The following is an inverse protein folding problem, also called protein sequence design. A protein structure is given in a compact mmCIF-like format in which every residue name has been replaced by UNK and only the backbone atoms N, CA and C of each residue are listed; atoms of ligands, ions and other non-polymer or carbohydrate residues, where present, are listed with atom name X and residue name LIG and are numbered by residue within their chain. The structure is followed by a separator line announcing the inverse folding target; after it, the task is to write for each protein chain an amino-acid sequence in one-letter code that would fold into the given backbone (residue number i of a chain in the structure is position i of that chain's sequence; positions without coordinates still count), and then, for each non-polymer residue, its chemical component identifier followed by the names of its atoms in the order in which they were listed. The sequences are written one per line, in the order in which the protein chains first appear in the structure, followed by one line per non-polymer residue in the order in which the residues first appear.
data_IF_566768949194
#
_entry.id   IF_566768949194
#
_cell.length_a   1.000
_cell.length_b   1.000
_cell.length_c   1.000
_cell.angle_alpha   90.00
_cell.angle_beta   90.00
_cell.angle_gamma   90.00
#
_symmetry.space_group_name_H-M   'P 1'
#
loop_
_entity.id
_entity.type
_entity.pdbx_description
1 polymer ?
#
# COMPACT_ATOMS: atom_id res chain seq x y z
N UNK A 1 100.11 -32.44 0.19
CA UNK A 1 100.71 -30.78 0.52
C UNK A 1 100.89 -30.17 -0.31
N UNK A 2 100.05 -29.33 -0.77
CA UNK A 2 100.16 -29.00 -2.23
C UNK A 2 98.55 -27.79 -2.27
N UNK A 3 97.83 -27.36 -0.91
CA UNK A 3 96.98 -26.53 -1.20
C UNK A 3 97.19 -24.82 -0.44
N UNK A 4 98.16 -24.94 0.68
CA UNK A 4 98.28 -23.72 1.28
C UNK A 4 99.60 -22.94 0.49
N UNK A 5 100.08 -23.42 -0.37
CA UNK A 5 101.03 -22.41 -1.20
C UNK A 5 100.34 -21.81 -2.33
N UNK A 6 99.17 -22.12 -2.94
CA UNK A 6 98.28 -21.03 -3.42
C UNK A 6 97.68 -20.23 -3.18
N UNK A 7 97.03 -20.50 -1.87
CA UNK A 7 96.55 -19.30 -0.77
C UNK A 7 97.11 -17.68 -0.54
N UNK A 8 98.37 -18.32 -0.45
CA UNK A 8 99.50 -17.11 0.19
C UNK A 8 99.88 -16.74 -0.67
N UNK A 9 99.85 -17.40 -2.37
CA UNK A 9 99.88 -16.20 -3.36
C UNK A 9 99.44 -15.57 -4.11
N UNK A 10 97.78 -15.84 -3.59
CA UNK A 10 96.47 -14.83 -4.01
C UNK A 10 96.45 -13.85 -3.08
N UNK A 11 96.78 -14.08 -1.49
CA UNK A 11 96.75 -12.76 -0.68
C UNK A 11 97.89 -11.84 -0.47
N UNK A 12 99.30 -12.23 -1.23
CA UNK A 12 100.31 -11.37 -1.31
C UNK A 12 99.91 -10.68 -2.90
N UNK A 13 99.05 -10.32 -3.56
CA UNK A 13 99.18 -10.01 -5.13
C UNK A 13 98.07 -8.50 -4.95
N UNK A 14 98.85 -7.65 -5.18
CA UNK A 14 97.96 -5.86 -5.08
C UNK A 14 96.67 -6.08 -5.74
N UNK A 15 96.19 -6.74 -6.53
CA UNK A 15 95.48 -6.75 -7.49
C UNK A 15 94.58 -7.64 -6.31
N UNK A 16 94.48 -8.64 -5.34
CA UNK A 16 93.50 -9.29 -5.08
C UNK A 16 93.10 -8.28 -3.78
N UNK A 17 93.59 -7.27 -3.19
CA UNK A 17 93.12 -6.39 -2.25
C UNK A 17 92.91 -4.83 -2.95
N UNK A 18 92.88 -4.64 -4.33
CA UNK A 18 92.18 -4.18 -5.22
C UNK A 18 90.68 -4.74 -5.29
N UNK A 19 90.27 -6.12 -5.22
CA UNK A 19 89.02 -6.79 -5.68
C UNK A 19 88.99 -6.07 -4.01
N UNK A 20 88.72 -6.73 -3.05
CA UNK A 20 88.97 -6.87 -1.59
C UNK A 20 88.13 -5.95 -1.53
N UNK A 21 88.75 -4.12 -1.50
CA UNK A 21 88.41 -3.29 -1.06
C UNK A 21 87.53 -2.53 -2.38
N UNK A 22 87.44 -3.24 -3.21
CA UNK A 22 86.55 -2.84 -4.44
C UNK A 22 84.87 -3.33 -3.79
N UNK A 23 85.09 -4.62 -3.48
CA UNK A 23 84.15 -5.83 -2.96
C UNK A 23 83.60 -4.79 -1.77
N UNK A 24 84.28 -4.62 -0.44
CA UNK A 24 84.37 -4.65 0.70
C UNK A 24 83.38 -2.72 0.45
N UNK A 25 84.17 -1.73 -0.25
CA UNK A 25 83.61 -0.86 -0.37
C UNK A 25 81.82 -0.76 -0.93
N UNK A 26 81.80 -1.87 -2.23
CA UNK A 26 80.52 -1.91 -2.76
C UNK A 26 79.49 -2.58 -1.69
N UNK A 27 79.67 -3.37 -0.92
CA UNK A 27 79.32 -4.05 0.44
C UNK A 27 78.24 -2.91 1.07
N UNK A 28 79.57 -1.83 1.73
CA UNK A 28 79.60 -1.02 2.24
C UNK A 28 78.45 0.26 1.98
N UNK A 29 78.76 0.53 0.67
CA UNK A 29 77.97 1.46 -0.11
C UNK A 29 76.02 1.04 -0.34
N UNK A 30 76.14 -0.43 -0.57
CA UNK A 30 74.45 -1.14 -0.41
C UNK A 30 74.33 -1.19 1.23
N UNK A 31 75.07 -1.53 2.05
CA UNK A 31 74.81 -1.58 3.44
C UNK A 31 74.32 -0.04 3.61
N UNK A 32 74.94 0.88 3.57
CA UNK A 32 74.31 2.26 4.01
C UNK A 32 73.38 2.94 2.97
N UNK A 33 72.84 2.34 1.27
CA UNK A 33 71.97 2.44 0.91
C UNK A 33 70.86 1.81 1.10
N UNK A 34 70.79 0.53 1.80
CA UNK A 34 69.76 -0.20 2.50
C UNK A 34 69.23 0.51 3.48
N UNK A 35 70.00 1.39 4.87
CA UNK A 35 69.51 1.76 6.14
C UNK A 35 69.71 3.43 5.82
N UNK A 36 69.80 4.37 4.83
CA UNK A 36 69.20 5.52 4.35
C UNK A 36 67.86 5.45 3.96
N UNK A 37 66.83 4.83 4.75
CA UNK A 37 65.58 5.28 4.70
C UNK A 37 65.56 6.91 4.07
N UNK A 38 65.03 7.05 2.46
CA UNK A 38 64.41 8.29 1.70
C UNK A 38 63.49 8.56 2.43
N UNK A 39 63.66 9.90 2.74
CA UNK A 39 62.11 10.59 3.07
C UNK A 39 61.81 11.38 2.09
N UNK A 40 59.93 11.33 1.95
CA UNK A 40 59.86 12.42 0.97
C UNK A 40 58.76 12.82 1.68
N UNK A 41 58.34 14.02 0.96
CA UNK A 41 57.41 15.20 1.06
C UNK A 41 56.39 14.71 -0.04
N UNK A 42 55.09 14.33 0.95
CA UNK A 42 53.64 14.33 -0.03
C UNK A 42 52.67 14.83 0.64
N UNK A 43 51.61 15.48 -0.45
CA UNK A 43 50.48 16.34 -0.16
C UNK A 43 49.19 15.39 -0.20
N UNK A 44 48.34 14.76 0.82
CA UNK A 44 47.33 14.29 0.91
C UNK A 44 45.98 15.49 0.56
N UNK A 45 45.61 15.57 -0.39
CA UNK A 45 44.26 16.45 -0.30
C UNK A 45 42.65 15.75 -0.46
N UNK A 46 41.98 16.19 -0.25
CA UNK A 46 40.57 15.50 0.46
C UNK A 46 40.36 14.76 1.54
N UNK A 47 41.36 14.99 2.43
CA UNK A 47 41.07 14.20 3.50
C UNK A 47 40.22 14.41 4.28
N UNK A 48 38.99 13.05 4.63
CA UNK A 48 37.98 13.75 5.35
C UNK A 48 38.13 14.21 6.92
N UNK A 49 36.97 15.45 7.17
CA UNK A 49 37.11 15.95 8.69
C UNK A 49 35.92 14.97 9.35
N UNK A 50 36.11 14.70 10.66
CA UNK A 50 35.16 13.45 11.22
C UNK A 50 35.25 13.89 12.82
N UNK A 51 34.21 14.23 13.22
CA UNK A 51 33.67 14.87 14.51
C UNK A 51 33.58 13.70 15.63
N UNK A 52 34.60 13.12 16.27
CA UNK A 52 34.85 12.26 17.23
C UNK A 52 33.96 12.47 18.40
N UNK A 53 32.78 11.60 18.94
CA UNK A 53 32.28 11.53 19.88
C UNK A 53 30.75 12.45 19.27
N UNK A 54 30.47 12.62 18.40
CA UNK A 54 29.34 13.48 18.02
C UNK A 54 28.51 12.89 18.28
N UNK A 55 27.59 11.40 18.21
CA UNK A 55 26.86 10.71 17.97
C UNK A 55 26.20 10.78 19.69
N UNK A 56 27.65 10.89 20.40
CA UNK A 56 27.89 10.42 21.79
C UNK A 56 26.87 12.04 22.03
N UNK A 57 27.58 13.42 21.53
CA UNK A 57 26.92 13.92 22.08
C UNK A 57 25.76 14.99 21.48
N UNK A 58 25.51 14.20 20.59
CA UNK A 58 23.88 14.30 20.50
C UNK A 58 22.91 13.32 20.90
N UNK A 59 23.07 12.18 21.11
CA UNK A 59 22.52 10.85 22.36
C UNK A 59 22.18 11.76 23.69
N UNK A 60 23.57 12.12 24.56
CA UNK A 60 23.19 12.63 25.21
C UNK A 60 23.11 13.66 26.18
N UNK A 61 22.95 15.11 25.42
CA UNK A 61 23.13 16.42 25.31
C UNK A 61 22.50 16.93 24.33
N UNK A 62 21.38 16.39 23.58
CA UNK A 62 20.92 17.01 22.20
C UNK A 62 21.73 18.05 21.82
N UNK A 63 22.92 17.88 21.27
CA UNK A 63 23.76 18.89 20.32
C UNK A 63 24.38 18.00 19.20
N UNK A 64 24.25 18.92 18.13
CA UNK A 64 24.25 18.75 17.24
C UNK A 64 25.89 20.23 16.34
N UNK A 65 26.61 19.40 15.86
CA UNK A 65 27.79 20.01 14.65
C UNK A 65 27.28 20.34 13.81
N UNK A 66 27.11 21.51 13.16
CA UNK A 66 26.71 22.60 12.05
C UNK A 66 27.82 23.28 11.39
N UNK A 67 27.42 23.79 10.69
CA UNK A 67 28.39 25.14 9.79
C UNK A 67 29.67 24.77 9.71
N UNK A 68 29.98 24.07 9.43
CA UNK A 68 31.16 23.58 9.48
C UNK A 68 31.67 24.13 7.85
N UNK A 69 33.24 25.12 8.46
CA UNK A 69 34.31 25.78 6.97
C UNK A 69 34.55 24.80 5.99
N UNK A 70 34.77 23.56 6.56
CA UNK A 70 35.30 22.33 5.35
C UNK A 70 35.05 21.37 6.10
N UNK A 71 34.95 20.32 4.95
CA UNK A 71 34.66 18.73 5.17
C UNK A 71 35.49 18.08 4.59
N UNK A 72 36.42 18.69 3.94
CA UNK A 72 38.02 18.05 3.63
C UNK A 72 39.42 18.90 3.96
N UNK A 73 40.39 18.48 4.17
CA UNK A 73 41.13 19.33 4.34
C UNK A 73 42.94 18.57 3.53
N UNK A 74 43.55 19.35 3.20
CA UNK A 74 44.92 19.14 2.64
C UNK A 74 45.87 19.08 3.52
N UNK A 75 46.97 17.98 4.06
CA UNK A 75 48.04 17.89 4.45
C UNK A 75 49.52 17.74 3.98
N UNK A 76 50.55 17.89 4.18
CA UNK A 76 51.79 17.23 3.38
C UNK A 76 52.20 16.87 4.63
N UNK A 77 52.69 15.68 4.64
CA UNK A 77 53.47 14.68 5.59
C UNK A 77 55.02 14.84 4.86
N UNK A 78 55.60 14.49 5.67
CA UNK A 78 57.46 14.15 5.49
C UNK A 78 57.27 12.82 6.12
N UNK A 79 57.91 12.18 5.70
CA UNK A 79 58.38 10.40 6.12
C UNK A 79 58.94 9.09 4.72
N UNK A 80 59.17 8.57 4.92
CA UNK A 80 59.81 7.06 3.72
C UNK A 80 58.91 6.71 3.25
N UNK A 81 59.28 6.96 2.09
CA UNK A 81 59.07 6.10 0.59
C UNK A 81 58.07 5.01 0.69
N UNK A 82 58.48 4.11 1.62
CA UNK A 82 57.72 3.17 1.77
C UNK A 82 56.16 3.04 2.22
N UNK A 83 56.13 4.54 3.38
CA UNK A 83 55.42 4.35 4.15
C UNK A 83 53.90 4.96 3.90
N UNK A 84 54.75 6.32 2.85
CA UNK A 84 53.40 7.30 2.30
C UNK A 84 53.49 6.97 0.66
N UNK A 85 54.28 6.20 0.33
CA UNK A 85 53.86 5.94 -1.01
C UNK A 85 52.66 4.55 -0.67
N UNK A 86 52.35 3.65 0.24
CA UNK A 86 51.32 2.91 0.49
C UNK A 86 49.79 3.80 0.58
N UNK A 87 49.94 5.02 1.36
CA UNK A 87 48.67 5.94 1.97
C UNK A 87 48.16 6.66 0.73
N UNK A 88 46.89 6.60 0.97
CA UNK A 88 46.10 7.26 0.36
C UNK A 88 45.10 8.33 1.31
N UNK A 89 44.47 9.49 0.36
CA UNK A 89 43.67 10.23 0.95
C UNK A 89 42.70 10.30 1.74
N UNK A 90 41.96 8.59 1.02
CA UNK A 90 41.31 7.92 1.89
C UNK A 90 41.51 7.25 3.12
N UNK A 91 42.90 7.03 3.32
CA UNK A 91 43.21 6.04 4.47
C UNK A 91 43.67 7.52 5.81
N UNK A 92 43.51 8.42 5.67
CA UNK A 92 43.72 9.58 6.44
C UNK A 92 42.50 10.08 7.24
N UNK A 93 42.08 10.52 8.50
CA UNK A 93 41.04 10.98 8.72
C UNK A 93 41.67 12.17 9.64
N UNK A 94 41.55 13.73 9.67
CA UNK A 94 41.17 14.60 10.24
C UNK A 94 40.39 14.98 11.48
N UNK A 95 40.56 14.40 12.44
CA UNK A 95 39.75 14.17 13.37
C UNK A 95 39.80 15.41 14.95
N UNK A 96 38.57 15.92 15.08
CA UNK A 96 38.10 16.62 15.96
C UNK A 96 37.38 16.01 17.33
N UNK A 97 37.36 15.76 18.46
CA UNK A 97 37.18 15.38 19.19
C UNK A 97 36.09 16.10 19.86
N UNK A 98 35.01 16.21 20.10
CA UNK A 98 33.55 16.92 20.47
C UNK A 98 33.00 16.70 21.84
N UNK A 99 33.27 15.29 22.17
CA UNK A 99 32.85 14.63 23.49
C UNK A 99 32.88 15.53 24.37
N UNK A 100 33.69 16.35 24.93
CA UNK A 100 34.05 17.67 25.76
C UNK A 100 33.11 18.79 25.65
N UNK A 101 32.05 18.92 24.87
CA UNK A 101 31.56 19.61 24.58
C UNK A 101 30.02 20.05 25.55
N UNK A 102 29.71 20.60 26.15
CA UNK A 102 28.60 20.34 27.12
C UNK A 102 27.80 22.21 26.78
N UNK A 103 28.02 22.95 26.10
CA UNK A 103 26.91 23.76 25.67
C UNK A 103 27.43 24.48 24.22
N UNK A 104 26.26 24.83 23.59
CA UNK A 104 25.90 25.49 22.24
C UNK A 104 27.23 26.75 22.00
N UNK A 105 27.70 26.58 21.04
CA UNK A 105 28.88 28.07 20.84
C UNK A 105 29.43 27.86 19.05
N UNK A 106 30.06 28.73 18.63
CA UNK A 106 31.18 28.45 18.07
C UNK A 106 32.28 27.75 18.27
N UNK A 107 32.81 27.36 17.80
CA UNK A 107 34.71 26.78 17.67
C UNK A 107 35.44 27.17 16.30
N UNK A 108 36.61 27.24 16.88
CA UNK A 108 37.54 27.09 16.36
C UNK A 108 38.69 26.39 16.48
N UNK A 109 38.91 25.32 16.18
CA UNK A 109 39.96 24.06 16.66
C UNK A 109 40.55 23.38 15.82
N UNK A 110 42.13 23.04 16.13
CA UNK A 110 42.85 22.34 15.09
C UNK A 110 42.46 21.02 15.27
N UNK A 111 42.64 20.13 13.99
CA UNK A 111 42.56 19.01 14.23
C UNK A 111 43.54 17.62 14.36
N UNK A 112 43.71 16.86 14.71
CA UNK A 112 44.16 15.50 14.66
C UNK A 112 44.47 14.71 13.67
N UNK A 113 45.62 14.44 13.28
CA UNK A 113 45.38 13.44 12.18
C UNK A 113 45.37 11.69 12.28
N UNK A 114 44.17 11.16 12.01
CA UNK A 114 44.26 9.50 12.07
C UNK A 114 45.03 8.60 11.22
N UNK A 115 45.76 7.60 11.71
CA UNK A 115 46.47 7.13 10.36
C UNK A 115 45.62 5.72 10.66
N UNK A 116 45.98 4.33 9.26
CA UNK A 116 45.60 3.36 9.38
C UNK A 116 46.43 2.40 10.83
N UNK A 117 45.80 1.61 11.12
CA UNK A 117 46.48 0.94 12.70
C UNK A 117 48.13 0.29 11.54
N UNK A 118 47.91 -0.11 10.72
CA UNK A 118 49.10 -0.26 9.86
C UNK A 118 50.49 0.55 9.94
N UNK A 119 50.23 1.29 10.06
CA UNK A 119 51.36 2.54 10.00
C UNK A 119 51.86 3.24 10.96
N UNK A 120 53.54 3.34 11.14
CA UNK A 120 53.90 3.67 12.31
C UNK A 120 54.04 5.73 12.07
N UNK A 121 53.09 6.12 13.05
CA UNK A 121 53.01 7.21 13.66
C UNK A 121 54.19 7.88 13.62
N UNK A 122 55.89 7.23 14.48
CA UNK A 122 56.41 7.91 14.65
C UNK A 122 57.62 8.03 13.24
N UNK A 123 57.11 7.58 12.02
CA UNK A 123 58.04 7.53 11.16
C UNK A 123 57.54 9.10 9.92
N UNK A 124 56.11 9.33 10.48
CA UNK A 124 55.18 10.58 9.82
C UNK A 124 55.55 11.88 10.80
N UNK A 125 56.38 13.37 9.93
CA UNK A 125 55.96 14.37 9.95
C UNK A 125 54.84 14.99 9.51
N UNK A 126 54.15 15.94 10.04
CA UNK A 126 53.34 16.81 9.58
C UNK A 126 53.91 17.96 9.21
N UNK A 127 53.74 18.15 7.82
CA UNK A 127 54.99 19.97 8.02
C UNK A 127 53.87 20.86 7.54
N UNK A 128 52.51 20.96 7.00
CA UNK A 128 51.32 21.89 6.94
C UNK A 128 50.19 21.00 7.01
N UNK A 129 49.33 21.81 7.49
CA UNK A 129 47.50 21.48 7.29
C UNK A 129 47.01 22.76 6.86
N UNK A 130 46.46 22.57 5.69
CA UNK A 130 45.40 23.88 5.23
C UNK A 130 43.53 22.96 4.95
N UNK A 131 43.01 23.92 5.38
CA UNK A 131 42.70 25.17 6.74
C UNK A 131 43.87 24.60 8.27
N UNK A 132 44.27 25.15 8.63
CA UNK A 132 44.80 24.63 10.15
C UNK A 132 44.19 24.52 11.07
N UNK A 133 43.32 25.06 11.07
CA UNK A 133 41.96 25.10 12.04
C UNK A 133 40.36 24.89 11.43
N UNK A 134 39.59 24.43 11.91
CA UNK A 134 38.11 24.06 11.27
C UNK A 134 37.00 25.52 11.94
N UNK A 135 36.01 25.99 11.74
CA UNK A 135 35.51 26.69 12.21
C UNK A 135 34.06 25.77 12.33
N UNK A 136 33.23 25.39 12.79
CA UNK A 136 32.67 25.07 13.31
C UNK A 136 30.96 25.49 14.54
N UNK A 137 29.86 25.54 14.42
CA UNK A 137 28.98 25.48 15.25
C UNK A 137 28.41 24.18 15.58
N UNK A 138 28.04 24.51 17.54
CA UNK A 138 27.64 23.40 17.92
C UNK A 138 26.26 24.15 18.65
N UNK A 139 25.17 23.60 18.09
CA UNK A 139 23.63 23.97 18.53
C UNK A 139 23.27 22.45 18.51
N UNK A 140 21.71 23.51 19.65
CA UNK A 140 20.78 22.39 20.20
C UNK A 140 20.01 21.99 19.08
N UNK A 141 19.85 20.60 19.00
CA UNK A 141 19.20 20.09 18.24
C UNK A 141 17.69 20.08 18.04
N UNK A 142 16.98 20.31 16.80
CA UNK A 142 15.41 20.52 17.34
C UNK A 142 14.88 20.00 16.41
N UNK A 143 13.57 19.52 16.54
CA UNK A 143 12.98 18.57 15.89
C UNK A 143 11.65 19.16 15.09
N UNK A 144 10.95 18.92 14.22
CA UNK A 144 9.50 19.44 13.50
C UNK A 144 9.18 17.82 12.74
N UNK A 145 7.72 17.98 13.59
CA UNK A 145 6.60 16.90 12.89
C UNK A 145 6.38 16.90 11.51
N UNK A 146 5.97 16.70 10.62
CA UNK A 146 5.56 17.17 8.90
C UNK A 146 5.07 15.79 8.58
N UNK A 147 3.44 16.94 7.50
CA UNK A 147 2.43 16.00 7.05
C UNK A 147 3.38 15.44 5.89
N UNK A 148 3.62 14.02 5.32
CA UNK A 148 3.97 13.94 3.76
C UNK A 148 3.08 13.84 3.04
N UNK A 149 2.77 14.47 1.76
CA UNK A 149 2.22 14.59 1.19
C UNK A 149 2.48 14.09 -0.24
N UNK A 150 1.57 13.44 -0.84
CA UNK A 150 1.64 12.48 -2.08
C UNK A 150 1.14 13.32 -3.32
N UNK A 151 2.26 13.18 -4.22
CA UNK A 151 1.55 13.92 -5.59
C UNK A 151 1.67 13.47 -6.37
N UNK A 152 0.36 13.07 -7.71
CA UNK A 152 0.34 12.33 -8.59
C UNK A 152 0.66 13.32 -9.85
N UNK A 153 1.87 13.08 -10.57
CA UNK A 153 1.41 14.09 -11.72
C UNK A 153 1.66 12.43 -13.16
N UNK A 154 0.68 12.53 -13.96
CA UNK A 154 0.55 11.91 -15.03
C UNK A 154 -0.83 11.89 -15.42
N UNK A 155 -0.97 10.81 -15.96
CA UNK A 155 -2.66 10.40 -16.07
C UNK A 155 -2.95 8.74 -16.18
N UNK A 156 -4.58 9.33 -16.08
CA UNK A 156 -5.28 7.58 -15.55
C UNK A 156 -5.61 6.71 -17.21
N UNK A 157 -5.65 5.85 -17.66
CA UNK A 157 -6.09 5.75 -18.49
C UNK A 157 -7.43 5.87 -18.77
N UNK A 158 -8.36 6.35 -20.15
CA UNK A 158 -9.58 5.91 -20.24
C UNK A 158 -10.32 5.02 -19.83
N UNK A 159 -11.43 4.89 -18.82
CA UNK A 159 -12.20 3.96 -18.26
C UNK A 159 -11.67 3.95 -16.65
N UNK A 160 -10.44 4.65 -16.68
CA UNK A 160 -10.23 4.36 -14.69
C UNK A 160 -10.09 5.65 -14.09
N UNK A 161 -10.28 5.17 -13.06
CA UNK A 161 -10.53 6.49 -11.95
C UNK A 161 -9.33 6.29 -10.96
N UNK A 162 -8.39 7.17 -10.50
CA UNK A 162 -7.40 7.33 -9.68
C UNK A 162 -7.90 7.31 -8.26
N UNK A 163 -7.50 6.88 -6.84
CA UNK A 163 -8.11 7.55 -5.46
C UNK A 163 -6.77 8.49 -5.43
N UNK A 164 -6.96 9.21 -4.01
CA UNK A 164 -6.03 9.72 -3.87
C UNK A 164 -4.52 8.49 -3.05
N UNK A 165 -3.50 9.09 -3.57
CA UNK A 165 -2.08 8.74 -2.81
C UNK A 165 -2.29 8.44 -1.43
N UNK A 166 -2.10 7.36 -0.96
CA UNK A 166 -1.48 6.87 0.41
C UNK A 166 -0.22 6.67 0.82
N UNK A 167 -0.01 7.14 1.63
CA UNK A 167 1.45 7.60 1.75
C UNK A 167 1.66 6.65 3.31
N UNK A 168 2.56 6.11 3.79
CA UNK A 168 2.77 5.59 5.04
C UNK A 168 4.64 5.61 5.37
N UNK A 169 4.95 5.92 6.45
CA UNK A 169 4.27 6.69 7.19
C UNK A 169 3.95 7.92 7.00
N UNK A 170 2.24 8.44 7.37
CA UNK A 170 1.97 10.08 6.70
C UNK A 170 2.32 11.02 7.34
N UNK A 171 3.09 11.21 8.50
CA UNK A 171 4.30 12.25 9.17
C UNK A 171 5.77 11.53 8.98
N UNK A 172 6.52 12.67 8.85
CA UNK A 172 7.89 12.56 9.37
C UNK A 172 8.54 13.35 10.35
N UNK A 173 9.26 13.05 10.81
CA UNK A 173 9.60 14.11 12.34
C UNK A 173 11.12 14.37 11.98
N UNK A 174 11.77 15.37 11.17
CA UNK A 174 13.08 15.34 10.87
C UNK A 174 13.54 16.56 12.65
N UNK A 175 14.87 16.27 12.24
CA UNK A 175 15.68 16.58 13.42
C UNK A 175 16.76 17.27 12.84
N UNK A 176 17.51 18.55 13.18
CA UNK A 176 18.66 19.39 13.07
C UNK A 176 18.59 20.60 13.48
N UNK A 177 19.42 21.53 12.78
CA UNK A 177 19.58 22.93 13.61
C UNK A 177 17.52 23.81 13.45
N UNK A 178 17.51 24.14 14.04
CA UNK A 178 15.99 25.20 14.09
C UNK A 178 15.92 25.89 13.13
N UNK A 179 17.25 26.69 12.65
CA UNK A 179 16.90 27.46 11.69
C UNK A 179 16.50 26.76 10.48
N UNK A 180 17.34 25.67 10.17
CA UNK A 180 17.41 24.92 8.70
C UNK A 180 16.03 24.42 8.38
N UNK A 181 15.39 23.86 9.99
CA UNK A 181 13.77 23.42 10.19
C UNK A 181 12.63 24.22 9.81
N UNK A 182 12.92 25.18 9.95
CA UNK A 182 12.18 26.75 10.01
C UNK A 182 12.13 26.61 8.39
N UNK A 183 13.21 26.87 7.55
CA UNK A 183 12.91 26.91 6.22
C UNK A 183 12.24 25.67 5.71
N UNK A 184 11.82 24.35 5.78
CA UNK A 184 10.95 23.46 5.80
C UNK A 184 9.37 23.73 5.93
N UNK A 185 8.65 24.10 4.89
CA UNK A 185 7.71 24.23 5.03
C UNK A 185 6.60 22.54 5.32
N UNK A 186 6.72 22.03 4.70
CA UNK A 186 6.49 20.88 4.14
C UNK A 186 7.34 19.60 3.23
N UNK A 187 6.88 18.44 3.38
CA UNK A 187 7.61 16.99 2.98
C UNK A 187 6.32 16.83 2.02
N UNK A 188 7.29 16.61 0.65
CA UNK A 188 6.89 15.85 -0.20
C UNK A 188 7.00 14.44 -1.73
N UNK A 189 6.06 14.04 -1.79
CA UNK A 189 6.51 12.31 -2.59
C UNK A 189 5.84 12.54 -3.88
N UNK A 190 6.71 12.52 -5.17
CA UNK A 190 6.39 12.76 -6.36
C UNK A 190 6.22 11.23 -6.82
N UNK A 191 5.28 10.87 -7.83
CA UNK A 191 4.43 9.56 -8.45
C UNK A 191 4.58 10.38 -9.69
N UNK A 192 5.37 9.83 -10.67
CA UNK A 192 5.03 10.25 -12.31
C UNK A 192 4.64 8.77 -13.12
N UNK A 193 3.42 8.82 -13.21
CA UNK A 193 3.07 7.71 -14.76
C UNK A 193 1.92 8.39 -15.31
N UNK A 194 1.68 7.72 -16.68
CA UNK A 194 1.00 7.89 -17.84
C UNK A 194 0.28 6.84 -18.09
N UNK A 195 -0.50 7.30 -18.40
CA UNK A 195 -1.79 5.80 -19.05
C UNK A 195 -2.02 4.79 -18.03
N UNK A 196 -2.13 5.25 -16.99
CA UNK A 196 -2.24 4.18 -15.35
C UNK A 196 -3.59 3.45 -15.69
N UNK A 197 -3.38 1.77 -15.88
CA UNK A 197 -4.56 1.32 -16.01
C UNK A 197 -4.51 0.13 -14.74
N UNK A 198 -3.85 0.20 -13.62
CA UNK A 198 -3.29 -0.98 -12.71
C UNK A 198 -3.16 0.07 -11.23
N UNK A 199 -3.76 -0.44 -10.35
CA UNK A 199 -3.37 0.08 -8.95
C UNK A 199 -1.29 0.62 -8.65
N UNK A 200 -0.99 1.41 -8.18
CA UNK A 200 0.40 1.37 -7.72
C UNK A 200 0.41 0.47 -6.58
N UNK A 201 1.24 -0.23 -6.55
CA UNK A 201 1.31 -1.08 -5.05
C UNK A 201 2.02 -0.49 -4.61
N UNK A 202 2.46 -0.96 -2.76
CA UNK A 202 3.55 -0.27 -2.01
C UNK A 202 4.81 0.29 -2.63
N UNK A 203 5.42 0.76 -2.92
CA UNK A 203 6.86 1.22 -3.18
C UNK A 203 7.44 2.65 -2.66
N UNK A 204 8.74 2.31 -1.95
CA UNK A 204 9.44 2.84 -1.16
C UNK A 204 9.70 3.78 -2.05
N UNK A 205 9.53 5.24 -1.65
CA UNK A 205 9.79 6.59 -2.56
C UNK A 205 11.15 7.48 -1.75
N UNK A 206 11.66 8.16 -2.30
CA UNK A 206 12.55 9.03 -1.53
C UNK A 206 11.55 10.17 -1.35
N UNK A 207 11.44 10.93 -0.66
CA UNK A 207 10.85 12.31 -0.01
C UNK A 207 11.81 13.54 -0.64
N UNK A 208 11.19 14.80 -0.42
CA UNK A 208 11.54 16.00 -0.91
C UNK A 208 11.02 16.97 0.01
N UNK A 209 12.08 17.44 0.84
CA UNK A 209 11.41 18.98 1.51
C UNK A 209 11.80 19.81 0.97
N UNK A 210 10.52 21.19 0.92
CA UNK A 210 9.97 22.22 0.12
C UNK A 210 10.17 23.05 1.38
N UNK A 211 10.43 24.55 1.12
CA UNK A 211 9.87 25.29 1.31
C UNK A 211 8.76 26.17 1.25
N UNK A 212 8.34 27.36 1.57
CA UNK A 212 6.72 27.87 1.80
C UNK A 212 6.70 28.93 0.03
N UNK A 213 7.74 28.71 -0.55
CA UNK A 213 7.35 28.59 -2.15
C UNK A 213 7.20 27.92 -3.29
N UNK A 214 7.52 26.09 -2.57
CA UNK A 214 7.50 25.19 -3.10
C UNK A 214 8.94 24.58 -4.02
N UNK A 215 9.92 25.20 -3.74
CA UNK A 215 11.06 24.67 -4.21
C UNK A 215 11.33 24.11 -3.52
N UNK A 216 12.43 23.30 -3.63
CA UNK A 216 13.54 21.93 -3.21
C UNK A 216 14.38 22.28 -2.38
N UNK A 217 14.33 21.99 -1.29
CA UNK A 217 15.72 21.77 -0.36
C UNK A 217 16.42 21.04 -0.32
N UNK A 218 17.89 20.99 0.14
CA UNK A 218 19.15 20.18 0.00
C UNK A 218 19.70 20.19 1.32
N UNK A 219 19.16 20.57 2.88
CA UNK A 219 19.72 20.63 3.86
C UNK A 219 20.87 19.79 4.45
N UNK A 220 21.71 20.12 4.23
CA UNK A 220 23.04 19.32 4.88
C UNK A 220 22.71 18.90 5.92
N UNK A 221 22.27 18.90 6.95
CA UNK A 221 22.60 19.13 8.94
C UNK A 221 20.71 18.31 9.17
N UNK A 222 20.19 18.21 7.83
CA UNK A 222 18.35 17.75 8.57
C UNK A 222 18.49 16.16 8.26
N UNK A 223 18.47 15.52 9.54
CA UNK A 223 17.93 14.08 9.13
C UNK A 223 16.46 14.22 9.93
N UNK A 224 15.83 12.92 8.53
CA UNK A 224 14.23 12.37 9.08
C UNK A 224 14.78 11.28 9.77
N UNK A 225 13.35 11.07 10.69
CA UNK A 225 13.19 9.43 11.40
C UNK A 225 13.39 7.97 10.41
N UNK A 226 13.20 8.80 9.05
CA UNK A 226 12.75 7.46 8.08
C UNK A 226 13.67 8.33 6.47
N UNK A 227 14.03 7.53 5.75
CA UNK A 227 14.93 7.94 4.55
C UNK A 227 13.61 7.99 3.53
N UNK A 228 13.07 6.83 3.30
CA UNK A 228 11.95 6.63 2.48
C UNK A 228 10.90 6.16 2.71
N UNK A 229 9.34 6.70 1.95
CA UNK A 229 7.92 6.29 2.28
C UNK A 229 7.66 5.58 1.43
N UNK A 230 6.47 4.58 2.18
CA UNK A 230 5.74 3.92 1.33
C UNK A 230 4.90 4.35 0.55
N UNK A 231 4.81 4.61 -0.70
CA UNK A 231 3.34 4.97 -1.36
C UNK A 231 2.76 4.12 -2.60
N UNK A 232 1.35 4.08 -2.15
CA UNK A 232 0.31 3.65 -2.99
C UNK A 232 -0.82 4.14 -3.31
N UNK A 233 -1.28 3.83 -4.82
CA UNK A 233 -2.38 4.54 -5.20
C UNK A 233 -3.22 3.86 -5.91
N UNK A 234 -4.51 3.16 -5.13
CA UNK A 234 -5.05 2.44 -5.95
C UNK A 234 -5.74 3.15 -7.52
N UNK A 235 -6.44 2.52 -8.12
CA UNK A 235 -6.61 3.00 -9.33
C UNK A 235 -8.17 1.61 -9.68
N UNK A 236 -9.17 2.46 -10.26
CA UNK A 236 -10.19 1.78 -9.80
C UNK A 236 -11.07 1.75 -11.34
N UNK A 237 -11.14 0.60 -12.06
CA UNK A 237 -11.59 0.15 -13.46
C UNK A 237 -13.21 1.21 -13.55
N UNK A 238 -13.47 1.64 -14.41
CA UNK A 238 -14.99 2.49 -14.47
C UNK A 238 -15.96 1.11 -15.42
N UNK A 239 -17.19 1.09 -15.22
CA UNK A 239 -17.93 0.06 -15.86
C UNK A 239 -19.36 0.54 -15.67
N UNK A 240 -19.91 0.79 -16.83
CA UNK A 240 -20.97 0.67 -16.89
C UNK A 240 -22.11 -0.48 -16.57
N UNK A 241 -22.57 -0.77 -15.35
CA UNK A 241 -23.58 -1.81 -15.10
C UNK A 241 -24.95 -2.05 -15.12
N UNK A 242 -25.84 -2.26 -16.17
CA UNK A 242 -27.56 -2.85 -16.14
C UNK A 242 -27.55 -3.22 -15.13
N UNK A 243 -29.10 -2.48 -14.90
CA UNK A 243 -29.70 -2.99 -13.57
C UNK A 243 -30.67 -4.23 -13.95
N UNK A 244 -30.88 -5.50 -13.25
CA UNK A 244 -31.61 -5.95 -13.74
C UNK A 244 -32.74 -6.57 -12.51
N UNK A 245 -33.54 -7.35 -12.64
CA UNK A 245 -34.46 -8.07 -11.95
C UNK A 245 -34.81 -9.16 -11.88
N UNK A 246 -34.52 -10.24 -11.01
CA UNK A 246 -34.82 -11.79 -10.95
C UNK A 246 -36.37 -11.97 -10.84
N UNK A 247 -36.74 -12.93 -11.55
CA UNK A 247 -38.66 -12.77 -11.71
C UNK A 247 -38.39 -14.30 -11.08
N UNK A 248 -39.35 -14.31 -9.83
CA UNK A 248 -39.92 -16.01 -9.80
C UNK A 248 -41.07 -15.93 -10.16
N UNK A 249 -41.24 -16.94 -11.12
CA UNK A 249 -42.42 -17.59 -11.89
C UNK A 249 -43.59 -17.95 -11.12
N UNK A 250 -45.01 -17.46 -11.73
CA UNK A 250 -46.07 -17.89 -10.52
C UNK A 250 -47.59 -17.50 -11.75
N UNK A 251 -48.49 -18.28 -11.19
CA UNK A 251 -49.69 -17.86 -11.19
C UNK A 251 -49.31 -17.61 -13.36
N UNK A 252 -49.41 -18.47 -13.95
CA UNK A 252 -49.34 -18.44 -15.26
C UNK A 252 -48.69 -17.63 -15.68
N UNK A 253 -47.79 -16.72 -14.93
CA UNK A 253 -46.62 -15.75 -15.76
C UNK A 253 -45.34 -16.04 -15.64
N UNK A 254 -44.52 -15.91 -16.60
CA UNK A 254 -43.02 -16.39 -16.96
C UNK A 254 -42.60 -15.33 -17.22
N UNK A 255 -41.19 -15.20 -17.50
CA UNK A 255 -40.42 -14.51 -18.08
C UNK A 255 -40.71 -13.69 -19.70
N UNK A 256 -40.99 -14.66 -20.34
CA UNK A 256 -41.40 -14.53 -21.47
C UNK A 256 -42.71 -13.59 -21.91
N UNK A 257 -43.71 -13.41 -21.01
CA UNK A 257 -44.70 -12.80 -20.96
C UNK A 257 -44.83 -11.38 -20.28
N UNK A 258 -43.62 -11.46 -19.81
CA UNK A 258 -43.27 -9.72 -18.89
C UNK A 258 -42.71 -9.04 -19.61
N UNK A 259 -42.94 -7.78 -19.43
CA UNK A 259 -42.30 -6.39 -19.84
C UNK A 259 -41.83 -6.00 -18.31
N UNK A 260 -40.49 -5.31 -18.71
CA UNK A 260 -39.32 -5.01 -17.47
C UNK A 260 -39.22 -3.68 -17.83
N UNK A 261 -38.98 -2.82 -17.09
CA UNK A 261 -38.90 -1.44 -17.37
C UNK A 261 -38.01 -1.11 -15.93
N UNK A 262 -36.76 -0.58 -16.05
CA UNK A 262 -36.09 -0.19 -14.93
C UNK A 262 -35.60 1.24 -15.21
N UNK A 263 -35.63 2.16 -14.10
CA UNK A 263 -35.09 3.64 -14.12
C UNK A 263 -34.16 4.07 -13.23
N UNK A 264 -32.74 3.63 -13.08
CA UNK A 264 -32.05 4.09 -14.47
C UNK A 264 -31.92 2.90 -15.02
N UNK A 265 -31.68 2.57 -16.13
CA UNK A 265 -31.41 1.50 -17.05
C UNK A 265 -30.14 0.58 -16.46
N UNK A 266 -28.93 1.77 -15.98
CA UNK A 266 -27.65 1.17 -15.55
C UNK A 266 -27.21 2.39 -14.81
N UNK A 267 -26.34 2.02 -13.97
CA UNK A 267 -25.24 2.91 -13.62
C UNK A 267 -23.89 2.75 -13.79
N UNK A 268 -23.20 3.69 -13.30
CA UNK A 268 -21.67 3.65 -13.52
C UNK A 268 -20.93 3.45 -12.29
N UNK A 269 -20.18 2.75 -12.16
CA UNK A 269 -19.38 1.74 -11.03
C UNK A 269 -17.52 2.07 -11.12
N UNK A 270 -16.97 2.54 -10.03
CA UNK A 270 -15.55 2.08 -10.50
C UNK A 270 -15.42 1.06 -9.55
N UNK A 271 -14.55 0.17 -9.44
CA UNK A 271 -13.98 -0.92 -8.88
C UNK A 271 -13.15 -1.83 -8.86
N UNK A 272 -12.65 -2.65 -8.17
CA UNK A 272 -11.19 -3.86 -8.75
C UNK A 272 -11.61 -3.96 -10.06
N UNK A 273 -10.26 -4.11 -11.03
CA UNK A 273 -10.82 -4.91 -12.00
C UNK A 273 -11.17 -6.00 -12.21
N UNK A 274 -10.46 -7.33 -11.52
CA UNK A 274 -11.18 -8.61 -11.28
C UNK A 274 -12.06 -8.50 -11.24
N UNK A 275 -12.77 -7.53 -10.40
CA UNK A 275 -14.02 -7.89 -10.12
C UNK A 275 -15.26 -7.32 -10.86
N UNK A 276 -15.00 -6.16 -11.85
CA UNK A 276 -15.46 -5.88 -12.56
C UNK A 276 -15.62 -6.49 -13.48
N UNK A 277 -14.35 -7.10 -14.22
CA UNK A 277 -14.96 -8.47 -15.06
C UNK A 277 -15.80 -9.41 -15.42
N UNK A 278 -15.87 -9.56 -14.20
CA UNK A 278 -16.91 -10.81 -13.97
C UNK A 278 -18.12 -10.20 -13.77
N UNK A 279 -18.54 -9.28 -13.03
CA UNK A 279 -19.53 -8.58 -13.14
C UNK A 279 -20.73 -7.84 -14.30
N UNK A 280 -21.08 -8.84 -14.65
CA UNK A 280 -22.33 -8.16 -15.99
C UNK A 280 -23.19 -7.50 -15.80
N UNK A 281 -24.36 -7.72 -15.32
CA UNK A 281 -25.21 -6.91 -14.59
C UNK A 281 -25.66 -7.09 -12.68
N UNK A 282 -26.42 -5.79 -12.26
CA UNK A 282 -26.41 -5.97 -10.77
C UNK A 282 -27.99 -6.31 -10.86
N UNK A 283 -28.02 -6.89 -10.12
CA UNK A 283 -29.70 -7.63 -9.44
C UNK A 283 -30.48 -6.39 -8.79
N UNK A 284 -30.97 -6.14 -8.96
CA UNK A 284 -31.88 -5.06 -7.87
C UNK A 284 -32.90 -5.49 -7.46
N UNK A 285 -33.78 -6.53 -7.53
CA UNK A 285 -34.66 -6.84 -6.71
C UNK A 285 -34.94 -8.04 -7.46
N UNK A 286 -35.75 -9.06 -6.22
CA UNK A 286 -36.36 -10.18 -7.16
C UNK A 286 -37.84 -10.44 -6.55
N UNK A 287 -38.75 -10.21 -7.54
CA UNK A 287 -40.19 -10.01 -7.62
C UNK A 287 -40.82 -11.68 -7.65
N UNK A 288 -41.71 -11.91 -7.05
CA UNK A 288 -42.82 -13.13 -7.34
C UNK A 288 -43.63 -12.29 -8.45
N UNK A 289 -43.75 -12.87 -9.23
CA UNK A 289 -45.02 -12.90 -10.25
C UNK A 289 -46.80 -13.34 -10.08
N UNK A 290 -46.59 -14.36 -8.95
CA UNK A 290 -47.51 -14.64 -8.39
C UNK A 290 -48.29 -13.35 -7.22
N UNK A 291 -47.39 -12.59 -6.65
CA UNK A 291 -47.59 -11.30 -6.00
C UNK A 291 -48.57 -10.19 -6.24
N UNK A 292 -49.06 -9.82 -7.26
CA UNK A 292 -49.79 -9.00 -8.12
C UNK A 292 -50.22 -9.34 -9.45
N UNK A 293 -51.18 -8.65 -10.09
CA UNK A 293 -52.29 -8.47 -10.82
C UNK A 293 -51.78 -9.00 -12.38
N UNK A 294 -51.87 -7.74 -12.68
CA UNK A 294 -51.36 -7.14 -14.05
C UNK A 294 -49.77 -6.51 -14.23
N UNK A 295 -49.83 -5.47 -13.55
CA UNK A 295 -48.74 -4.52 -13.18
C UNK A 295 -48.01 -4.54 -11.59
N UNK A 296 -46.49 -4.30 -11.81
CA UNK A 296 -46.19 -4.07 -10.36
C UNK A 296 -45.23 -2.92 -10.65
N UNK A 297 -45.15 -2.34 -9.32
CA UNK A 297 -44.25 -1.37 -9.76
C UNK A 297 -43.73 -0.72 -8.06
N UNK A 298 -42.25 -0.06 -8.65
CA UNK A 298 -41.73 0.05 -6.78
C UNK A 298 -40.50 0.56 -6.64
N UNK A 299 -39.99 0.81 -6.23
CA UNK A 299 -39.05 2.01 -5.87
C UNK A 299 -37.82 0.71 -4.83
N UNK A 300 -36.59 0.60 -5.65
CA UNK A 300 -35.71 0.03 -4.66
C UNK A 300 -34.41 0.42 -4.38
N UNK A 301 -33.61 0.00 -3.02
CA UNK A 301 -32.64 0.56 -3.48
C UNK A 301 -31.56 -0.15 -3.94
N UNK A 302 -30.76 0.36 -4.82
CA UNK A 302 -29.56 -0.38 -5.71
C UNK A 302 -28.64 -0.98 -4.30
N UNK A 303 -28.67 -2.28 -4.20
CA UNK A 303 -27.87 -3.47 -3.89
C UNK A 303 -26.17 -2.47 -3.94
N UNK A 304 -25.08 -2.27 -3.52
CA UNK A 304 -24.03 -2.44 -4.32
C UNK A 304 -23.02 -2.92 -3.35
N UNK A 305 -21.74 -3.49 -3.67
CA UNK A 305 -20.60 -4.47 -2.85
C UNK A 305 -20.01 -2.79 -2.19
N UNK A 306 -19.66 -3.19 -0.99
CA UNK A 306 -18.78 -1.98 -0.50
C UNK A 306 -17.15 -2.20 -1.02
N UNK A 307 -17.35 -2.84 -1.62
CA UNK A 307 -15.58 -2.99 -2.80
C UNK A 307 -15.88 -2.28 -3.76
N UNK A 308 -16.95 -1.63 -4.40
CA UNK A 308 -17.95 -0.71 -5.51
C UNK A 308 -18.34 0.77 -5.21
N UNK A 309 -18.13 1.26 -5.83
CA UNK A 309 -17.97 3.20 -5.77
C UNK A 309 -18.93 3.41 -7.01
N UNK A 310 -20.03 3.89 -6.66
CA UNK A 310 -20.95 4.32 -7.56
C UNK A 310 -20.98 5.57 -7.69
N UNK A 311 -20.71 5.86 -8.87
CA UNK A 311 -20.52 7.06 -9.89
C UNK A 311 -21.27 8.04 -10.21
N UNK A 312 -22.56 7.13 -10.42
CA UNK A 312 -23.57 7.93 -11.01
C UNK A 312 -24.57 8.72 -9.78
N UNK A 313 -24.46 8.47 -7.98
CA UNK A 313 -25.08 9.33 -7.29
C UNK A 313 -25.95 8.30 -6.88
N UNK A 314 -26.49 7.81 -8.19
CA UNK A 314 -28.36 7.17 -7.99
C UNK A 314 -28.22 6.10 -7.14
N UNK A 315 -29.11 6.42 -6.09
CA UNK A 315 -29.20 5.00 -5.36
C UNK A 315 -30.53 4.41 -4.50
N UNK A 316 -31.13 4.83 -5.50
CA UNK A 316 -32.53 3.91 -5.86
C UNK A 316 -32.96 3.85 -7.66
N UNK A 317 -33.30 2.58 -7.61
CA UNK A 317 -34.20 2.21 -9.24
C UNK A 317 -35.77 2.14 -8.95
N UNK A 318 -36.45 2.45 -9.89
CA UNK A 318 -37.87 2.25 -10.04
C UNK A 318 -37.75 0.87 -11.00
N UNK A 319 -38.65 0.20 -10.59
CA UNK A 319 -38.78 -1.23 -11.13
C UNK A 319 -40.56 -1.28 -11.63
N UNK A 320 -40.41 -1.53 -13.15
CA UNK A 320 -41.67 -1.46 -13.20
C UNK A 320 -41.80 -2.90 -14.26
N UNK A 321 -43.41 -3.82 -13.65
CA UNK A 321 -42.91 -5.03 -14.37
C UNK A 321 -44.86 -5.02 -14.71
N UNK A 322 -44.76 -5.70 -16.14
CA UNK A 322 -46.25 -5.75 -16.52
C UNK A 322 -46.37 -7.04 -17.50
N UNK A 323 -47.20 -7.46 -16.98
CA UNK A 323 -47.40 -8.83 -17.63
C UNK A 323 -48.76 -8.87 -19.25
N UNK A 324 -48.36 -9.50 -20.00
CA UNK A 324 -49.23 -9.66 -21.40
C UNK A 324 -49.63 -10.87 -21.24
N UNK A 325 -50.52 -10.83 -22.07
CA UNK A 325 -51.57 -11.63 -22.82
C UNK A 325 -52.22 -12.74 -21.64
N UNK A 326 -52.44 -12.56 -20.18
CA UNK A 326 -53.05 -12.82 -19.52
C UNK A 326 -54.02 -12.10 -18.65
N UNK A 327 -55.22 -12.28 -18.32
CA UNK A 327 -56.22 -11.77 -17.90
C UNK A 327 -56.53 -13.19 -16.33
N UNK A 328 -57.34 -12.17 -15.34
CA UNK A 328 -57.48 -12.59 -13.91
C UNK A 328 -58.90 -12.43 -13.80
N UNK A 329 -59.31 -13.83 -13.53
CA UNK A 329 -60.86 -13.97 -12.90
C UNK A 329 -61.13 -14.60 -11.61
N UNK A 330 -62.45 -14.11 -10.63
CA UNK A 330 -62.55 -14.42 -9.75
C UNK A 330 -63.03 -15.51 -9.25
N UNK A 331 -62.55 -16.14 -8.67
CA UNK A 331 -63.57 -17.64 -8.51
C UNK A 331 -63.77 -18.25 -7.15
N UNK A 332 -65.05 -18.54 -7.07
CA UNK A 332 -65.08 -18.74 -5.67
C UNK A 332 -64.99 -20.05 -4.74
N UNK A 333 -63.64 -20.58 -4.21
CA UNK A 333 -63.37 -22.44 -3.94
C UNK A 333 -63.95 -22.74 -2.92
N UNK A 334 -64.50 -23.59 -2.95
CA UNK A 334 -64.70 -24.71 -1.72
C UNK A 334 -64.22 -25.87 -1.37
N UNK A 335 -63.19 -26.62 -2.12
CA UNK A 335 -62.25 -27.21 -2.03
C UNK A 335 -61.32 -26.97 -1.18
N UNK A 336 -61.39 -26.90 0.01
CA UNK A 336 -60.41 -26.30 0.93
C UNK A 336 -60.03 -27.58 2.01
N UNK A 337 -58.78 -28.09 2.02
CA UNK A 337 -58.41 -28.95 2.40
C UNK A 337 -56.85 -28.41 3.75
N UNK A 338 -56.61 -29.49 4.38
CA UNK A 338 -55.67 -29.08 5.35
C UNK A 338 -54.33 -30.66 5.27
N UNK A 339 -53.72 -30.04 5.26
CA UNK A 339 -51.93 -30.72 5.59
C UNK A 339 -51.55 -30.70 6.86
N UNK A 340 -50.44 -31.76 7.13
CA UNK A 340 -49.36 -31.87 8.03
C UNK A 340 -49.46 -31.42 9.67
N UNK A 341 -50.86 -32.11 9.52
CA UNK A 341 -51.30 -32.64 11.35
C UNK A 341 -51.86 -33.71 11.17
N UNK A 342 -51.65 -34.66 12.01
CA UNK A 342 -52.29 -35.73 12.36
C UNK A 342 -53.66 -35.26 13.47
N UNK A 343 -54.10 -34.61 14.04
CA UNK A 343 -55.19 -34.15 14.70
C UNK A 343 -56.57 -34.07 14.32
N UNK A 344 -57.63 -34.03 14.75
CA UNK A 344 -58.98 -33.79 14.31
C UNK A 344 -58.93 -32.23 14.31
N UNK A 345 -59.20 -31.64 13.09
CA UNK A 345 -59.17 -30.16 12.83
C UNK A 345 -60.25 -29.99 11.98
N UNK A 346 -61.22 -28.67 12.32
CA UNK A 346 -62.49 -28.73 11.42
C UNK A 346 -62.16 -27.50 10.45
N UNK A 347 -62.33 -27.23 9.69
CA UNK A 347 -62.17 -26.22 8.34
C UNK A 347 -63.19 -25.49 8.74
N UNK A 348 -63.20 -23.81 9.32
CA UNK A 348 -63.79 -23.00 9.53
C UNK A 348 -64.44 -22.19 8.50
N UNK A 349 -63.53 -22.05 7.04
CA UNK A 349 -63.86 -21.38 6.69
C UNK A 349 -64.18 -22.23 5.02
N UNK A 350 -65.68 -22.13 5.18
CA UNK A 350 -66.29 -22.61 3.99
C UNK A 350 -66.45 -22.62 2.49
N UNK A 351 -65.96 -21.53 2.33
CA UNK A 351 -65.46 -20.80 1.00
C UNK A 351 -64.24 -19.57 0.38
N UNK A 352 -63.33 -19.52 -0.11
CA UNK A 352 -62.50 -18.92 -0.57
C UNK A 352 -62.91 -17.97 -2.10
N UNK A 353 -62.72 -17.05 -2.15
CA UNK A 353 -62.83 -15.84 -3.29
C UNK A 353 -61.13 -15.99 -3.55
N UNK A 354 -60.80 -16.67 -4.76
CA UNK A 354 -59.50 -16.52 -5.47
C UNK A 354 -59.50 -16.13 -6.48
N UNK A 355 -58.41 -15.49 -6.93
CA UNK A 355 -58.06 -14.94 -7.96
C UNK A 355 -57.11 -15.15 -8.53
N UNK A 356 -57.76 -15.52 -9.90
CA UNK A 356 -56.74 -16.71 -10.99
C UNK A 356 -56.43 -16.16 -12.08
N UNK A 357 -55.16 -16.25 -12.41
CA UNK A 357 -54.91 -15.55 -13.58
C UNK A 357 -54.40 -16.50 -14.57
N UNK A 358 -54.91 -16.45 -16.35
CA UNK A 358 -53.86 -17.40 -16.87
C UNK A 358 -54.85 -16.78 -18.46
N UNK A 359 -54.15 -17.10 -19.70
CA UNK A 359 -54.27 -17.18 -20.49
C UNK A 359 -55.61 -16.92 -21.29
N UNK A 360 -56.55 -15.98 -22.03
CA UNK A 360 -57.93 -15.54 -21.87
C UNK A 360 -58.90 -17.15 -22.28
N UNK A 361 -58.05 -17.90 -23.38
CA UNK A 361 -58.65 -19.10 -23.68
C UNK A 361 -58.53 -20.05 -22.75
N UNK A 362 -57.63 -19.75 -21.64
CA UNK A 362 -57.70 -21.08 -20.75
C UNK A 362 -58.45 -20.40 -19.35
N UNK A 363 -58.42 -19.14 -18.92
CA UNK A 363 -59.62 -18.66 -17.77
C UNK A 363 -61.18 -19.52 -18.03
N UNK A 364 -61.13 -18.86 -19.03
CA UNK A 364 -62.89 -19.02 -19.67
C UNK A 364 -63.20 -20.76 -19.11
N UNK A 365 -61.98 -21.65 -18.93
CA UNK A 365 -62.48 -23.19 -19.01
C UNK A 365 -62.21 -23.72 -17.35
N UNK A 366 -61.23 -22.51 -16.65
CA UNK A 366 -61.28 -22.91 -14.89
C UNK A 366 -62.84 -22.74 -14.09
N UNK A 367 -63.13 -23.81 -14.13
CA UNK A 367 -64.00 -23.54 -12.59
C UNK A 367 -64.08 -23.58 -11.29
N UNK A 368 -65.03 -23.68 -10.78
CA UNK A 368 -64.36 -24.16 -8.69
C UNK A 368 -64.00 -25.72 -8.57
N UNK A 369 -64.31 -26.20 -9.43
CA UNK A 369 -63.78 -27.27 -9.34
C UNK A 369 -62.54 -27.56 -9.50
N UNK A 370 -61.73 -27.00 -10.14
CA UNK A 370 -60.43 -26.67 -10.55
C UNK A 370 -59.25 -26.13 -9.68
N UNK A 371 -59.97 -25.52 -8.70
CA UNK A 371 -59.30 -24.66 -7.72
C UNK A 371 -59.29 -25.80 -6.54
N UNK A 372 -58.26 -25.90 -5.92
CA UNK A 372 -57.97 -26.54 -4.70
C UNK A 372 -56.83 -25.74 -3.36
N UNK A 373 -57.79 -24.88 -2.42
CA UNK A 373 -57.02 -25.16 -1.53
C UNK A 373 -56.28 -25.46 -0.48
N UNK A 374 -54.62 -25.34 0.25
CA UNK A 374 -54.51 -26.41 1.18
C UNK A 374 -54.10 -25.16 1.89
N UNK A 375 -54.23 -25.70 3.31
CA UNK A 375 -53.46 -24.79 4.32
C UNK A 375 -52.61 -25.91 5.14
N UNK A 376 -51.61 -25.29 5.37
CA UNK A 376 -50.83 -26.28 6.15
C UNK A 376 -49.93 -26.07 7.59
N UNK A 377 -50.19 -27.01 8.18
CA UNK A 377 -50.50 -27.41 9.38
C UNK A 377 -49.31 -27.47 10.28
N UNK A 378 -47.93 -27.81 9.90
CA UNK A 378 -46.91 -28.61 10.53
C UNK A 378 -46.57 -27.63 11.09
N UNK A 379 -46.97 -26.61 11.30
CA UNK A 379 -45.93 -25.51 12.07
C UNK A 379 -46.88 -25.24 12.95
N UNK A 380 -47.86 -25.55 13.21
CA UNK A 380 -49.47 -25.15 14.13
C UNK A 380 -49.54 -25.46 15.37
N UNK A 381 -48.89 -25.37 16.64
CA UNK A 381 -49.30 -26.72 17.80
C UNK A 381 -50.10 -25.84 18.46
N UNK A 382 -51.45 -25.47 17.93
CA UNK A 382 -52.78 -24.82 18.49
C UNK A 382 -52.68 -26.21 19.49
N UNK A 383 -53.83 -26.49 20.86
CA UNK A 383 -54.05 -27.07 21.07
C UNK A 383 -56.14 -27.27 21.11
N UNK A 384 -56.50 -25.76 21.47
CA UNK A 384 -57.80 -25.36 20.87
C UNK A 384 -57.79 -24.31 20.20
N UNK A 385 -59.33 -23.73 19.47
CA UNK A 385 -59.38 -22.74 19.57
C UNK A 385 -59.24 -22.75 17.68
N UNK A 386 -59.77 -21.49 17.21
CA UNK A 386 -59.33 -21.20 15.98
C UNK A 386 -58.39 -20.01 14.99
N UNK A 387 -57.38 -20.84 14.19
CA UNK A 387 -55.95 -19.55 13.69
C UNK A 387 -56.11 -19.98 12.64
N UNK A 388 -55.75 -18.61 12.13
CA UNK A 388 -55.65 -18.12 10.74
C UNK A 388 -54.50 -18.53 10.46
N UNK A 389 -54.50 -20.09 9.25
CA UNK A 389 -53.18 -19.96 8.43
C UNK A 389 -53.43 -20.18 7.14
N UNK A 390 -52.47 -19.72 6.70
CA UNK A 390 -51.45 -19.22 5.34
C UNK A 390 -51.91 -20.57 4.60
N UNK A 391 -52.62 -20.72 3.48
CA UNK A 391 -52.70 -21.39 2.26
C UNK A 391 -52.32 -21.20 0.98
N UNK A 392 -51.94 -22.12 0.14
CA UNK A 392 -51.53 -22.57 -0.66
C UNK A 392 -52.65 -22.62 -1.88
N UNK A 393 -52.49 -21.97 -2.40
CA UNK A 393 -53.88 -22.49 -3.47
C UNK A 393 -53.76 -23.13 -5.13
N UNK A 394 -53.82 -23.89 -5.77
CA UNK A 394 -53.72 -24.69 -6.94
C UNK A 394 -55.08 -24.86 -7.99
N UNK A 395 -54.07 -24.78 -8.99
CA UNK A 395 -55.34 -24.23 -10.00
C UNK A 395 -55.41 -26.02 -10.90
N UNK A 396 -55.96 -26.68 -10.75
CA UNK A 396 -55.49 -28.32 -11.16
C UNK A 396 -56.35 -28.44 -12.47
N UNK A 397 -55.54 -29.42 -13.18
CA UNK A 397 -55.80 -29.73 -14.90
C UNK A 397 -55.23 -28.17 -15.51
N UNK A 398 -54.63 -27.23 -14.88
CA UNK A 398 -53.74 -26.45 -16.29
C UNK A 398 -52.78 -25.54 -15.54
N UNK A 399 -51.58 -26.06 -16.45
CA UNK A 399 -49.84 -25.46 -16.38
C UNK A 399 -50.06 -24.09 -16.65
N UNK A 400 -50.55 -23.45 -17.41
CA UNK A 400 -50.64 -21.96 -17.85
C UNK A 400 -51.38 -21.09 -16.67
N UNK A 401 -51.72 -21.51 -15.82
CA UNK A 401 -52.64 -20.87 -14.78
C UNK A 401 -52.33 -20.76 -13.49
N UNK A 402 -52.55 -20.19 -12.39
CA UNK A 402 -52.15 -19.80 -11.21
C UNK A 402 -53.10 -18.64 -10.39
N UNK A 403 -53.23 -18.81 -9.11
CA UNK A 403 -53.73 -18.26 -7.90
C UNK A 403 -52.54 -16.89 -7.90
N UNK A 404 -53.05 -15.73 -7.97
CA UNK A 404 -52.73 -14.45 -6.99
C UNK A 404 -52.72 -13.85 -6.57
N UNK A 405 -51.92 -13.53 -5.19
CA UNK A 405 -52.28 -12.87 -3.81
C UNK A 405 -52.01 -14.11 -2.74
N UNK A 406 -52.37 -13.51 -1.26
CA UNK A 406 -52.33 -14.71 -0.46
C UNK A 406 -53.24 -14.41 -0.03
N UNK A 407 -53.23 -16.27 0.47
CA UNK A 407 -55.09 -16.17 0.80
C UNK A 407 -55.13 -17.23 2.45
N UNK A 408 -55.70 -16.89 3.42
CA UNK A 408 -55.68 -17.59 4.80
C UNK A 408 -56.79 -18.09 4.65
N UNK A 409 -56.94 -19.28 5.67
CA UNK A 409 -57.70 -20.29 6.26
C UNK A 409 -58.25 -20.26 7.60
N UNK A 410 -59.51 -20.34 7.84
CA UNK A 410 -59.60 -20.53 9.40
C UNK A 410 -59.98 -22.07 9.81
N UNK A 411 -58.55 -22.54 10.67
CA UNK A 411 -58.59 -23.83 10.90
C UNK A 411 -59.08 -23.51 12.18
N UNK A 412 -60.35 -24.91 13.17
CA UNK A 412 -60.33 -24.84 14.15
C UNK A 412 -59.61 -25.99 14.90
N UNK A 413 -59.64 -25.96 16.07
CA UNK A 413 -58.32 -27.09 16.35
C UNK A 413 -59.86 -27.39 17.69
N UNK A 414 -59.73 -29.10 17.58
CA UNK A 414 -61.05 -29.14 18.42
C UNK A 414 -60.05 -30.19 19.78
N UNK A 415 -59.94 -29.47 20.23
CA UNK A 415 -59.07 -29.90 21.58
C UNK A 415 -59.14 -31.53 22.11
N UNK A 416 -58.38 -32.70 21.95
CA UNK A 416 -58.17 -33.86 22.31
C UNK A 416 -58.21 -34.05 23.55
#
# INVERSE_FOLDING_TARGET
MTKKTTINKIVSSKAFWIIISLLASFLLWTYIMSTEETTIEMTFSNVKVVYQGADDLRATRGLIVTGADADTVSVRLKGTRRVLGNLSSADLSAVIDVSGISQAREMQVSYSLQYPTNVDKSSITVLSKSPETISFSVVQEANKTLEVKGVFTGSVKDGYTAEPIQVDPSSITLYGPQEELDAVDSICVYVTRTDLDKSIAPTNCPYVLLDMDGNKLTPKEITGNYDTVSVSMPVLMNKDLPLTVSLVGGAGATEDNCVIEIEPKSIQVAGDTTVLQTLNQLVVATVDLSSFATSYETTVTIPLDNNLRNLSGVTEATVRISVRGLETEKITATNITTTGTNRHVEIATASLVVTVRAPAETISQITADNIRVVADLTNYKATSGTVAVPAKVYVDGFSDAGAIGEYVVNVHFTGG
#
